data_IF_726580813488
#
_entry.id   IF_726580813488
#
_cell.length_a   1.000
_cell.length_b   1.000
_cell.length_c   1.000
_cell.angle_alpha   90.00
_cell.angle_beta   90.00
_cell.angle_gamma   90.00
#
_symmetry.space_group_name_H-M   'P 1'
#
loop_
_entity.id
_entity.type
_entity.pdbx_description
1 polymer ?
#
# COMPACT_ATOMS: atom_id res chain seq x y z
N UNK A 1 20.34 -21.87 19.26
CA UNK A 1 18.53 -21.25 18.82
C UNK A 1 18.19 -19.85 19.05
N UNK A 2 19.19 -18.88 18.92
CA UNK A 2 18.20 -17.77 18.85
C UNK A 2 18.76 -16.72 17.94
N UNK A 3 18.60 -16.78 16.80
CA UNK A 3 18.93 -16.03 16.07
C UNK A 3 17.95 -14.95 15.47
N UNK A 4 16.14 -15.06 16.09
CA UNK A 4 14.79 -14.66 15.58
C UNK A 4 14.66 -13.03 16.17
N UNK A 5 15.69 -12.53 16.90
CA UNK A 5 15.02 -11.16 17.07
C UNK A 5 16.35 -9.90 16.71
N UNK A 6 17.10 -10.04 15.74
CA UNK A 6 17.57 -8.85 15.04
C UNK A 6 17.21 -8.34 13.78
N UNK A 7 16.06 -8.08 13.36
CA UNK A 7 15.81 -7.54 12.29
C UNK A 7 15.57 -6.13 12.35
N UNK A 8 15.09 -5.53 13.77
CA UNK A 8 14.36 -4.71 13.54
C UNK A 8 15.82 -3.39 14.27
N UNK A 9 16.99 -3.54 13.93
CA UNK A 9 18.35 -2.52 14.93
C UNK A 9 18.78 -1.79 13.23
N UNK A 10 18.37 -2.01 12.26
CA UNK A 10 19.32 -0.55 11.32
C UNK A 10 18.37 0.73 11.12
N UNK A 11 18.40 1.34 12.18
CA UNK A 11 17.88 2.68 12.50
C UNK A 11 18.58 3.97 11.47
N UNK A 12 19.26 3.20 10.90
CA UNK A 12 20.33 4.25 9.68
C UNK A 12 19.67 4.49 8.40
N UNK A 13 20.03 3.37 7.75
CA UNK A 13 19.52 3.49 6.34
C UNK A 13 18.50 4.18 5.42
N UNK A 14 17.19 4.31 6.22
CA UNK A 14 15.92 4.68 5.92
C UNK A 14 15.84 5.99 5.60
N UNK A 15 16.92 6.76 6.40
CA UNK A 15 16.38 8.59 6.20
C UNK A 15 17.39 8.72 4.43
N UNK A 16 17.99 7.95 3.49
CA UNK A 16 17.84 8.29 2.53
C UNK A 16 16.97 7.78 1.39
N UNK A 17 16.19 7.33 1.77
CA UNK A 17 14.52 6.66 1.16
C UNK A 17 13.74 7.86 0.59
N UNK A 18 13.53 8.87 2.17
CA UNK A 18 12.25 9.35 1.97
C UNK A 18 12.76 10.87 1.23
N UNK A 19 13.76 10.80 0.67
CA UNK A 19 14.06 12.10 -0.42
C UNK A 19 15.39 11.82 -1.41
N UNK A 20 15.26 10.88 -1.90
CA UNK A 20 15.87 10.72 -3.55
C UNK A 20 15.59 11.99 -4.57
N UNK A 21 16.28 13.23 -4.09
CA UNK A 21 16.86 13.83 -5.24
C UNK A 21 15.85 14.79 -6.26
N UNK A 22 14.81 15.15 -6.16
CA UNK A 22 13.87 16.21 -6.30
C UNK A 22 13.29 16.71 -5.69
N UNK A 23 13.05 17.75 -4.75
CA UNK A 23 12.35 18.06 -3.85
C UNK A 23 11.16 19.29 -4.55
N UNK A 24 10.36 18.04 -5.48
CA UNK A 24 8.87 19.24 -5.68
C UNK A 24 8.39 19.24 -4.40
N UNK A 25 8.29 20.36 -3.64
CA UNK A 25 7.56 20.99 -2.89
C UNK A 25 5.84 21.08 -3.70
N UNK A 26 5.58 19.97 -3.76
CA UNK A 26 3.67 20.29 -4.36
C UNK A 26 3.34 21.07 -3.15
N UNK A 27 2.71 22.59 -3.64
CA UNK A 27 1.89 23.36 -2.69
C UNK A 27 0.69 22.43 -2.35
N UNK A 28 0.20 22.69 -1.27
CA UNK A 28 -1.41 21.91 -1.05
C UNK A 28 -2.45 22.32 -2.26
N UNK A 29 -2.24 23.93 -2.49
CA UNK A 29 -3.56 23.96 -3.67
C UNK A 29 -3.17 23.40 -4.93
N UNK A 30 -2.14 22.93 -4.79
CA UNK A 30 -2.00 22.10 -6.25
C UNK A 30 -1.74 20.76 -6.42
N UNK A 31 -2.47 20.18 -5.34
CA UNK A 31 -2.84 18.78 -4.63
C UNK A 31 -4.17 18.74 -4.68
N UNK A 32 -4.61 17.52 -5.41
CA UNK A 32 -5.76 17.43 -5.01
C UNK A 32 -6.22 16.33 -3.85
N UNK A 33 -6.57 17.07 -2.88
CA UNK A 33 -7.01 16.50 -1.36
C UNK A 33 -8.56 16.81 -1.14
N UNK A 34 -9.13 15.96 -1.30
CA UNK A 34 -11.28 16.37 -0.86
C UNK A 34 -10.39 15.35 0.77
N UNK A 35 -9.85 16.54 1.66
CA UNK A 35 -10.40 16.16 2.88
C UNK A 35 -11.14 16.87 3.55
N UNK A 36 -12.15 15.71 4.15
CA UNK A 36 -13.51 16.00 5.14
C UNK A 36 -12.38 16.61 6.49
N UNK A 37 -12.85 17.36 6.68
CA UNK A 37 -12.92 18.70 8.11
C UNK A 37 -13.53 17.95 8.64
N UNK A 38 -13.00 16.73 9.98
CA UNK A 38 -13.72 16.10 10.78
C UNK A 38 -13.12 17.15 12.33
N UNK A 39 -14.35 17.19 12.96
CA UNK A 39 -14.38 17.74 14.02
C UNK A 39 -13.79 17.04 15.25
N UNK A 40 -13.11 17.49 15.75
CA UNK A 40 -12.36 16.18 17.36
C UNK A 40 -13.50 15.66 18.09
N UNK A 41 -14.54 15.86 17.97
CA UNK A 41 -15.75 15.17 19.07
C UNK A 41 -16.91 14.77 17.80
N UNK A 42 -16.44 14.48 16.73
CA UNK A 42 -17.39 14.20 15.75
C UNK A 42 -17.84 12.72 15.71
N UNK A 43 -18.93 12.17 15.93
CA UNK A 43 -19.66 10.85 15.98
C UNK A 43 -19.33 10.85 14.70
N UNK A 44 -18.40 10.07 14.22
CA UNK A 44 -18.26 9.06 12.53
C UNK A 44 -19.80 8.76 12.58
N UNK A 45 -20.23 8.61 11.41
CA UNK A 45 -21.97 8.29 11.66
C UNK A 45 -21.60 7.54 10.33
N UNK A 46 -20.87 6.48 9.79
CA UNK A 46 -21.25 5.87 8.72
C UNK A 46 -21.14 4.42 8.93
N UNK A 47 -22.22 4.06 8.36
CA UNK A 47 -22.84 2.59 8.92
C UNK A 47 -22.06 1.38 7.94
N UNK A 48 -21.24 1.78 7.15
CA UNK A 48 -21.07 0.83 5.81
C UNK A 48 -19.31 0.87 6.16
N UNK A 49 -18.43 1.91 7.17
CA UNK A 49 -17.44 1.44 7.11
C UNK A 49 -16.91 0.99 8.62
N UNK A 50 -16.40 -0.71 8.52
CA UNK A 50 -16.23 -1.95 9.05
C UNK A 50 -15.13 -1.02 10.25
N UNK A 51 -14.35 -0.48 9.29
CA UNK A 51 -12.66 -0.44 10.62
C UNK A 51 -12.35 1.28 10.55
N UNK A 52 -11.91 1.56 11.80
CA UNK A 52 -11.34 2.90 12.26
C UNK A 52 -10.26 3.19 11.12
N UNK A 53 -9.07 2.34 10.59
CA UNK A 53 -8.23 3.00 9.41
C UNK A 53 -8.81 3.13 8.41
N UNK A 54 -9.93 2.29 8.03
CA UNK A 54 -11.03 3.07 6.85
C UNK A 54 -11.12 4.08 6.37
N UNK A 55 -11.94 4.58 7.96
CA UNK A 55 -12.54 5.68 8.08
C UNK A 55 -11.35 7.25 8.00
N UNK A 56 -10.38 6.85 8.76
CA UNK A 56 -9.61 7.80 9.08
C UNK A 56 -8.67 7.78 7.46
N UNK A 57 -8.80 6.78 6.72
CA UNK A 57 -8.12 7.01 5.07
C UNK A 57 -9.20 7.69 3.97
N UNK A 58 -10.34 7.12 3.87
CA UNK A 58 -11.26 8.14 3.20
C UNK A 58 -11.40 9.58 4.08
N UNK A 59 -11.15 10.00 5.10
CA UNK A 59 -11.32 11.23 5.47
C UNK A 59 -10.38 12.37 5.07
N UNK A 60 -8.84 11.57 5.37
CA UNK A 60 -7.88 12.02 5.04
C UNK A 60 -7.90 12.41 3.64
N UNK A 61 -8.90 11.93 2.55
CA UNK A 61 -8.40 12.02 1.52
C UNK A 61 -7.15 10.88 1.20
N UNK A 62 -6.93 10.26 1.54
CA UNK A 62 -6.20 9.28 1.10
C UNK A 62 -6.86 7.93 0.00
N UNK A 63 -7.73 7.41 0.20
CA UNK A 63 -8.80 6.60 -0.62
C UNK A 63 -10.45 6.74 -0.51
N UNK A 64 -10.65 6.58 -1.93
CA UNK A 64 -12.02 7.00 -2.90
C UNK A 64 -12.93 5.27 -3.03
N UNK A 65 -14.01 4.70 -1.95
CA UNK A 65 -14.51 3.41 -1.82
C UNK A 65 -15.08 3.83 -3.41
N UNK A 66 -14.97 3.01 -4.17
CA UNK A 66 -15.88 3.19 -5.75
C UNK A 66 -17.00 1.62 -5.84
N UNK A 67 -16.18 0.67 -5.03
CA UNK A 67 -17.57 -0.65 -5.02
C UNK A 67 -17.34 -1.06 -4.21
N UNK A 68 -17.54 -2.71 -3.31
CA UNK A 68 -17.63 -3.02 -2.58
C UNK A 68 -15.90 -3.84 -2.65
N UNK A 69 -15.23 -3.71 -1.96
CA UNK A 69 -13.79 -4.06 -1.96
C UNK A 69 -12.85 -3.22 -3.13
N UNK A 70 -12.98 -2.19 -3.66
CA UNK A 70 -12.87 -1.42 -4.72
C UNK A 70 -12.41 -0.42 -3.99
N UNK A 71 -11.52 0.05 -4.17
CA UNK A 71 -10.58 1.72 -3.50
C UNK A 71 -10.09 2.45 -4.53
N UNK A 72 -9.60 3.68 -4.94
CA UNK A 72 -9.38 4.37 -5.90
C UNK A 72 -8.21 5.23 -4.67
N UNK A 73 -6.78 4.71 -4.93
CA UNK A 73 -5.92 5.85 -4.26
C UNK A 73 -5.67 6.61 -4.78
N UNK A 74 -5.63 8.19 -4.00
CA UNK A 74 -5.61 9.29 -4.18
C UNK A 74 -4.05 9.99 -4.17
N UNK A 75 -3.69 10.76 -4.85
CA UNK A 75 -2.60 11.28 -4.92
C UNK A 75 -1.80 11.10 -3.44
N UNK A 76 -2.20 11.41 -2.32
CA UNK A 76 -1.36 11.17 -1.38
C UNK A 76 -1.05 9.77 -1.04
N UNK A 77 -2.13 9.04 -1.55
CA UNK A 77 -2.06 7.44 -1.10
C UNK A 77 -0.77 6.81 -2.23
N UNK A 78 -0.66 6.75 -3.60
CA UNK A 78 -0.14 6.96 -4.52
C UNK A 78 1.29 6.95 -3.67
N UNK A 79 1.84 8.05 -3.31
CA UNK A 79 3.25 8.41 -2.81
C UNK A 79 3.57 7.45 -1.57
N UNK A 80 2.47 6.92 -0.46
CA UNK A 80 2.77 6.10 0.28
C UNK A 80 3.18 4.49 -0.11
N UNK A 81 2.46 4.26 -1.38
CA UNK A 81 2.63 3.20 -1.64
C UNK A 81 3.85 3.30 -2.80
N UNK A 82 4.35 3.78 -3.20
CA UNK A 82 5.39 4.23 -3.56
C UNK A 82 6.68 3.94 -2.69
N UNK A 83 6.34 4.49 -1.49
CA UNK A 83 7.56 4.53 -0.34
C UNK A 83 7.99 3.05 -0.29
N UNK A 84 6.55 2.56 0.21
CA UNK A 84 6.75 1.10 1.20
C UNK A 84 7.28 0.11 -0.40
N UNK A 85 6.67 -0.12 -1.24
CA UNK A 85 7.74 -0.32 -2.70
C UNK A 85 8.92 -0.23 -2.70
N UNK A 86 9.50 0.73 -2.35
CA UNK A 86 10.49 1.49 -2.10
C UNK A 86 11.48 0.57 -1.41
N UNK A 87 10.95 0.56 0.01
CA UNK A 87 11.38 -0.37 1.03
C UNK A 87 11.71 -1.99 0.85
N UNK A 88 10.24 -2.16 0.38
CA UNK A 88 10.51 -3.62 0.08
C UNK A 88 11.49 -4.14 -1.13
N UNK A 89 11.48 -3.14 -2.10
CA UNK A 89 12.70 -3.22 -3.30
C UNK A 89 13.90 -3.51 -2.77
N UNK A 90 14.52 -2.57 -1.67
CA UNK A 90 15.47 -2.82 -1.07
C UNK A 90 15.57 -3.67 -0.56
N UNK A 91 15.46 -4.21 0.49
CA UNK A 91 15.10 -5.20 1.19
C UNK A 91 15.15 -6.81 0.80
N UNK A 92 14.44 -7.16 -0.49
CA UNK A 92 14.59 -8.13 -1.15
C UNK A 92 15.50 -8.11 -2.04
N UNK A 93 16.29 -6.73 -2.55
CA UNK A 93 17.68 -6.54 -3.39
C UNK A 93 18.51 -7.14 -2.27
N UNK A 94 18.40 -6.78 -1.05
CA UNK A 94 19.32 -7.01 -0.16
C UNK A 94 19.87 -8.92 0.18
N UNK A 95 18.58 -9.66 0.05
CA UNK A 95 18.58 -11.35 0.50
C UNK A 95 19.22 -11.34 -1.54
N UNK A 96 19.26 -10.71 -2.01
CA UNK A 96 19.66 -11.22 -3.63
C UNK A 96 18.52 -11.21 -4.69
N UNK A 97 17.10 -11.41 -4.20
CA UNK A 97 16.04 -11.93 -5.03
C UNK A 97 15.92 -11.18 -6.24
N UNK A 98 15.00 -11.44 -7.41
CA UNK A 98 14.86 -10.56 -8.02
C UNK A 98 13.41 -9.97 -8.24
N UNK A 99 13.50 -8.60 -9.00
CA UNK A 99 11.72 -8.28 -9.23
C UNK A 99 10.66 -8.53 -10.87
N UNK A 100 10.07 -9.32 -10.62
CA UNK A 100 9.39 -9.46 -11.82
C UNK A 100 8.17 -9.04 -11.65
N UNK A 101 7.59 -7.98 -12.87
CA UNK A 101 6.48 -8.03 -13.51
C UNK A 101 6.05 -9.16 -14.33
N UNK A 102 4.42 -9.86 -13.85
CA UNK A 102 3.69 -10.85 -14.27
C UNK A 102 2.37 -10.24 -15.16
N UNK A 103 1.72 -10.56 -15.44
CA UNK A 103 0.43 -9.74 -16.87
C UNK A 103 -0.36 -9.90 -15.64
N UNK A 104 -1.23 -9.53 -15.03
CA UNK A 104 -2.36 -9.67 -14.70
C UNK A 104 -3.45 -10.63 -14.60
N UNK A 105 -3.79 -10.91 -16.20
CA UNK A 105 -4.57 -11.35 -17.10
C UNK A 105 -3.62 -12.60 -17.66
N UNK A 106 -4.12 -13.90 -17.03
CA UNK A 106 -3.29 -15.22 -17.38
C UNK A 106 -4.25 -16.43 -18.11
N UNK A 107 -3.91 -17.08 -19.17
CA UNK A 107 -4.82 -17.89 -20.00
C UNK A 107 -5.69 -18.76 -18.90
N UNK A 108 -6.95 -19.32 -19.09
CA UNK A 108 -7.72 -19.78 -18.37
C UNK A 108 -7.40 -21.63 -18.34
N UNK A 109 -6.25 -21.64 -19.37
CA UNK A 109 -6.00 -23.09 -19.83
C UNK A 109 -4.61 -23.61 -18.94
N UNK A 110 -4.23 -22.90 -18.09
CA UNK A 110 -3.13 -22.65 -17.50
C UNK A 110 -3.87 -23.38 -15.48
N UNK A 111 -4.66 -22.50 -15.59
CA UNK A 111 -5.61 -22.88 -14.61
C UNK A 111 -6.06 -24.28 -14.28
N UNK A 112 -7.09 -24.67 -15.55
CA UNK A 112 -7.29 -25.70 -15.92
C UNK A 112 -6.29 -27.09 -15.99
N UNK A 113 -5.30 -26.86 -16.61
CA UNK A 113 -4.26 -27.96 -15.84
C UNK A 113 -3.89 -28.12 -14.87
N UNK A 114 -4.08 -27.27 -14.09
CA UNK A 114 -3.70 -27.57 -12.46
C UNK A 114 -4.51 -28.00 -11.57
N UNK A 115 -5.87 -27.48 -11.76
CA UNK A 115 -7.17 -28.42 -11.41
C UNK A 115 -7.13 -29.94 -11.79
N UNK A 116 -6.45 -30.07 -13.08
CA UNK A 116 -6.56 -31.90 -13.23
C UNK A 116 -5.73 -32.09 -12.96
N UNK A 117 -4.52 -31.88 -11.82
CA UNK A 117 -3.61 -32.62 -11.31
C UNK A 117 -4.30 -33.58 -10.01
N UNK A 118 -5.38 -33.98 -10.18
CA UNK A 118 -6.44 -34.75 -9.02
C UNK A 118 -5.32 -34.82 -7.42
N UNK A 119 -5.17 -33.39 -7.08
CA UNK A 119 -5.24 -33.42 -5.33
C UNK A 119 -6.34 -33.11 -5.24
N UNK A 120 -7.10 -34.22 -4.82
CA UNK A 120 -8.20 -34.30 -3.63
C UNK A 120 -7.56 -33.71 -2.46
N UNK A 121 -8.75 -32.92 -1.91
CA UNK A 121 -8.77 -32.31 -0.19
C UNK A 121 -9.40 -33.54 0.39
#
# INVERSE_FOLDING_TARGET
MTKTLQVFKSRGLYKNLICNGRSHHFRVSELFQPLSVIPRNAKLKNLEDTSLSQKLLVNCGIINSRSNGMFALLPLGQRVIDKLTAIIDEEMRHIGAQKLLLPLLTSGHLWKKKRSLGINW
#
